data_IF_017199427698
#
_entry.id   IF_017199427698
#
_cell.length_a   1.000
_cell.length_b   1.000
_cell.length_c   1.000
_cell.angle_alpha   90.00
_cell.angle_beta   90.00
_cell.angle_gamma   90.00
#
_symmetry.space_group_name_H-M   'P 1'
#
loop_
_entity.id
_entity.type
_entity.pdbx_description
1 polymer ?
#
# COMPACT_ATOMS: atom_id res chain seq x y z
N UNK A 1 29.25 -10.76 9.21
CA UNK A 1 28.69 -9.35 9.71
C UNK A 1 27.50 -9.51 10.99
N UNK A 2 27.29 -9.36 12.16
CA UNK A 2 26.57 -10.24 12.91
C UNK A 2 25.42 -9.60 12.72
N UNK A 3 23.84 -10.36 12.18
CA UNK A 3 22.68 -10.05 12.40
C UNK A 3 22.29 -9.73 13.46
N UNK A 4 22.06 -8.89 14.60
CA UNK A 4 21.49 -8.54 15.56
C UNK A 4 19.96 -9.39 15.55
N UNK A 5 19.77 -10.23 16.12
CA UNK A 5 17.78 -10.69 16.08
C UNK A 5 17.33 -9.38 16.43
N UNK A 6 16.62 -8.57 15.61
CA UNK A 6 15.97 -7.84 16.47
C UNK A 6 14.34 -8.37 17.27
N UNK A 7 15.07 -8.04 19.15
CA UNK A 7 14.62 -8.47 19.63
C UNK A 7 12.49 -7.70 19.31
N UNK A 8 11.97 -8.04 18.80
CA UNK A 8 10.28 -7.77 18.53
C UNK A 8 9.53 -7.68 19.38
N UNK A 9 9.54 -8.05 20.75
CA UNK A 9 9.00 -7.38 22.27
C UNK A 9 10.01 -5.96 22.34
N UNK A 10 10.61 -5.87 22.59
CA UNK A 10 11.59 -4.09 22.72
C UNK A 10 11.03 -3.04 21.94
N UNK A 11 9.52 -2.50 22.28
CA UNK A 11 9.37 -1.24 21.93
C UNK A 11 10.09 -0.15 22.06
N UNK A 12 10.81 0.27 22.82
CA UNK A 12 11.80 1.35 22.72
C UNK A 12 13.06 1.25 21.21
N UNK A 13 12.85 0.38 20.66
CA UNK A 13 13.63 0.06 19.46
C UNK A 13 12.59 0.74 18.25
N UNK A 14 13.03 2.14 17.78
CA UNK A 14 12.64 2.87 16.70
C UNK A 14 12.53 1.82 15.35
N UNK A 15 13.31 1.13 14.62
CA UNK A 15 12.70 0.24 14.29
C UNK A 15 11.98 -1.43 14.13
N UNK A 16 11.46 -1.31 15.26
CA UNK A 16 10.39 -2.39 15.44
C UNK A 16 9.30 -2.30 14.68
N UNK A 17 9.10 -3.27 13.78
CA UNK A 17 8.00 -3.23 12.62
C UNK A 17 6.26 -2.83 13.49
N UNK A 18 6.13 -3.67 14.57
CA UNK A 18 5.46 -3.55 15.87
C UNK A 18 4.98 -2.46 17.07
N UNK A 19 5.72 -1.71 16.54
CA UNK A 19 5.56 -0.32 17.57
C UNK A 19 4.97 0.34 16.77
N UNK A 20 3.82 1.52 17.35
CA UNK A 20 2.96 2.02 16.96
C UNK A 20 3.40 3.59 17.46
N UNK A 21 3.69 4.71 16.54
CA UNK A 21 3.70 5.97 17.17
C UNK A 21 2.53 6.63 18.30
N UNK A 22 3.06 7.62 18.91
CA UNK A 22 1.84 8.27 19.80
C UNK A 22 1.00 9.09 19.20
N UNK A 23 1.66 9.41 17.96
CA UNK A 23 0.53 10.28 16.81
C UNK A 23 -0.29 9.39 15.98
N UNK A 24 0.04 7.94 15.84
CA UNK A 24 -0.59 7.02 15.33
C UNK A 24 -2.15 6.59 15.59
N UNK A 25 -3.00 6.86 14.94
CA UNK A 25 -4.92 7.20 15.21
C UNK A 25 -5.39 6.47 14.01
N UNK A 26 -6.22 5.68 14.76
CA UNK A 26 -7.27 5.75 13.28
C UNK A 26 -7.74 6.15 12.54
N UNK A 27 -8.06 7.82 12.64
CA UNK A 27 -8.48 8.55 12.10
C UNK A 27 -7.56 9.55 11.56
N UNK A 28 -6.42 9.08 11.12
CA UNK A 28 -4.92 9.55 11.06
C UNK A 28 -5.00 9.06 9.12
N UNK A 29 -5.41 10.34 8.09
CA UNK A 29 -5.32 9.82 6.83
C UNK A 29 -3.57 9.53 6.09
N UNK A 30 -3.22 8.37 6.21
CA UNK A 30 -2.18 8.31 5.53
C UNK A 30 -1.46 8.96 3.96
N UNK A 31 -2.85 9.21 3.10
CA UNK A 31 -2.90 9.66 1.59
C UNK A 31 -3.94 10.61 2.03
N UNK A 32 -3.94 11.60 0.76
CA UNK A 32 -5.06 12.37 1.04
C UNK A 32 -5.91 11.95 -0.37
N UNK A 33 -5.40 10.90 -1.28
CA UNK A 33 -6.20 10.55 -2.61
C UNK A 33 -7.05 9.38 -1.62
N UNK A 34 -8.46 8.89 -2.20
CA UNK A 34 -9.08 8.19 -2.07
C UNK A 34 -9.23 7.32 -3.52
N UNK A 35 -8.93 5.91 -3.07
CA UNK A 35 -9.30 4.55 -4.42
C UNK A 35 -10.18 4.84 -4.76
N UNK A 36 -10.22 4.82 -6.00
CA UNK A 36 -11.52 5.00 -7.03
C UNK A 36 -11.40 3.67 -7.56
N UNK A 37 -12.21 3.37 -8.79
CA UNK A 37 -11.95 2.33 -9.85
C UNK A 37 -10.73 2.68 -10.94
N UNK A 38 -10.61 3.88 -11.08
CA UNK A 38 -9.48 4.17 -12.04
C UNK A 38 -7.78 4.49 -11.54
N UNK A 39 -7.57 4.72 -10.21
CA UNK A 39 -6.48 5.02 -9.67
C UNK A 39 -5.71 4.21 -8.82
N UNK A 40 -5.95 2.84 -8.64
CA UNK A 40 -5.45 1.94 -7.97
C UNK A 40 -4.19 1.65 -7.99
N UNK A 41 -3.42 1.76 -8.75
CA UNK A 41 -1.74 1.59 -9.72
C UNK A 41 -1.04 3.08 -8.37
N UNK A 42 -1.70 4.38 -8.42
CA UNK A 42 -1.18 5.26 -7.96
C UNK A 42 -1.32 5.43 -6.54
N UNK A 43 -2.26 5.36 -6.23
CA UNK A 43 -3.07 4.71 -4.78
C UNK A 43 -2.40 3.63 -4.28
N UNK A 44 -2.43 2.54 -4.41
CA UNK A 44 -1.38 1.38 -4.43
C UNK A 44 0.18 2.09 -3.81
N UNK A 45 0.78 2.62 -5.16
CA UNK A 45 2.31 3.05 -4.94
C UNK A 45 2.05 4.26 -3.43
N UNK A 46 1.21 4.81 -3.49
CA UNK A 46 1.43 5.88 -2.36
C UNK A 46 1.27 5.56 -0.79
N UNK A 47 0.50 4.66 -0.84
CA UNK A 47 -0.09 3.71 0.44
C UNK A 47 1.50 3.09 0.76
N UNK A 48 2.12 2.22 -0.40
CA UNK A 48 2.79 1.40 0.34
C UNK A 48 4.47 2.57 0.51
N UNK A 49 4.40 3.50 0.17
CA UNK A 49 5.21 4.87 0.45
C UNK A 49 5.02 4.94 2.07
N UNK A 50 3.74 5.69 2.03
CA UNK A 50 3.05 5.61 3.34
C UNK A 50 3.41 4.79 4.47
N UNK A 51 3.56 3.77 4.26
CA UNK A 51 3.55 2.56 5.38
C UNK A 51 5.04 2.19 5.36
N UNK A 52 6.27 1.88 4.15
CA UNK A 52 7.23 1.79 4.41
C UNK A 52 8.14 2.97 5.60
N UNK A 53 7.60 4.54 4.89
CA UNK A 53 8.10 5.35 6.19
C UNK A 53 7.99 5.05 7.55
N UNK A 54 6.98 4.41 7.91
CA UNK A 54 6.55 3.58 9.03
C UNK A 54 6.81 2.55 9.90
N UNK A 55 7.55 1.66 8.74
CA UNK A 55 8.18 0.43 9.21
C UNK A 55 7.06 -0.71 9.31
N UNK A 56 5.57 -0.35 8.41
CA UNK A 56 4.31 -0.94 8.46
C UNK A 56 4.22 -2.03 7.12
N UNK A 57 5.09 -1.93 6.03
CA UNK A 57 4.76 -2.39 4.37
C UNK A 57 4.85 -3.58 4.78
N UNK A 58 5.60 -4.57 5.38
CA UNK A 58 5.97 -5.89 6.04
C UNK A 58 4.16 -6.29 6.23
N UNK A 59 3.14 -5.47 6.59
CA UNK A 59 2.10 -6.48 7.26
C UNK A 59 1.29 -6.01 6.03
N UNK A 60 1.50 -5.64 5.64
CA UNK A 60 0.76 -5.45 3.71
C UNK A 60 1.26 -6.22 2.73
N UNK A 61 2.56 -6.49 2.56
CA UNK A 61 2.82 -7.60 1.13
C UNK A 61 3.09 -8.80 1.96
N UNK A 62 3.01 -8.73 3.35
CA UNK A 62 2.79 -9.88 4.23
C UNK A 62 4.12 -10.58 4.50
N UNK A 63 5.43 -10.00 4.57
CA UNK A 63 6.61 -10.49 4.78
C UNK A 63 6.97 -10.48 6.35
N UNK A 64 5.73 -9.83 7.33
CA UNK A 64 5.57 -9.83 8.43
C UNK A 64 4.13 -10.32 8.91
N UNK A 65 4.06 -11.70 8.79
CA UNK A 65 2.73 -12.71 8.73
C UNK A 65 2.53 -12.74 10.07
N UNK A 66 1.44 -13.03 10.64
CA UNK A 66 0.60 -13.70 11.67
C UNK A 66 1.35 -14.50 12.25
N UNK A 67 1.78 -14.31 13.55
CA UNK A 67 2.99 -15.02 14.28
C UNK A 67 2.01 -16.52 15.03
N UNK A 68 2.01 -17.40 14.50
CA UNK A 68 0.61 -18.16 14.64
C UNK A 68 1.32 -19.09 16.38
N UNK A 69 2.81 -19.40 16.31
CA UNK A 69 3.43 -19.79 17.17
C UNK A 69 3.71 -19.49 18.50
N UNK A 70 3.80 -17.73 18.58
CA UNK A 70 4.47 -16.93 19.58
C UNK A 70 4.14 -16.54 20.61
N UNK A 71 4.69 -16.11 21.24
CA UNK A 71 3.82 -15.49 22.67
C UNK A 71 2.98 -14.61 22.17
N UNK A 72 2.08 -14.46 23.40
CA UNK A 72 0.62 -13.91 23.46
C UNK A 72 1.26 -12.45 23.17
N UNK A 73 1.87 -11.90 23.79
CA UNK A 73 2.50 -10.29 23.63
C UNK A 73 2.87 -10.00 21.86
N UNK A 74 3.24 -10.89 21.47
CA UNK A 74 3.70 -10.74 20.08
C UNK A 74 2.38 -10.91 19.24
N UNK A 75 1.33 -11.94 19.08
CA UNK A 75 0.31 -12.02 18.98
C UNK A 75 -0.58 -10.47 18.94
N UNK A 76 -0.33 -9.73 20.23
CA UNK A 76 -1.32 -8.98 20.61
C UNK A 76 -0.56 -7.62 20.05
N UNK A 77 0.60 -7.11 19.78
CA UNK A 77 1.16 -6.29 19.43
C UNK A 77 1.09 -6.85 17.43
N UNK A 78 0.93 -7.72 17.15
CA UNK A 78 0.85 -7.99 15.66
C UNK A 78 -0.81 -7.25 15.26
N UNK A 79 -1.40 -8.00 15.96
CA UNK A 79 -3.22 -7.43 15.97
C UNK A 79 -3.44 -6.29 15.78
N UNK A 80 -2.70 -5.16 16.72
CA UNK A 80 -2.62 -3.86 17.08
C UNK A 80 -1.99 -3.15 15.68
N UNK A 81 -1.16 -3.35 15.25
CA UNK A 81 -0.50 -3.23 14.11
C UNK A 81 -1.67 -3.20 13.16
N UNK A 82 -1.81 -4.91 12.76
CA UNK A 82 -2.82 -5.19 11.78
C UNK A 82 -4.33 -3.94 11.80
N UNK A 83 -4.95 -3.87 12.66
CA UNK A 83 -6.03 -3.09 12.79
C UNK A 83 -6.09 -1.54 12.42
N UNK A 84 -4.84 -0.81 13.16
CA UNK A 84 -4.40 0.31 12.60
C UNK A 84 -4.38 0.39 10.83
N UNK A 85 -3.80 -0.86 10.61
CA UNK A 85 -3.58 -0.63 8.89
C UNK A 85 -4.93 -1.06 8.39
N UNK A 86 -5.78 -1.81 8.71
CA UNK A 86 -6.94 -2.18 8.26
C UNK A 86 -7.55 -0.15 8.59
N UNK A 87 -7.68 -0.15 9.59
CA UNK A 87 -8.47 1.55 9.61
C UNK A 87 -7.97 2.64 9.22
N UNK A 88 -6.46 3.09 8.55
CA UNK A 88 -5.45 3.25 7.65
C UNK A 88 -6.30 3.26 6.23
N UNK A 89 -6.26 2.25 5.37
CA UNK A 89 -6.65 1.67 4.43
C UNK A 89 -8.31 1.72 4.02
N UNK A 90 -9.17 1.32 5.10
CA UNK A 90 -10.68 2.00 5.16
C UNK A 90 -10.84 3.42 5.00
N UNK A 91 -10.03 4.14 5.36
CA UNK A 91 -10.16 5.81 5.31
C UNK A 91 -9.63 6.11 4.17
N UNK A 92 -8.47 5.48 3.17
CA UNK A 92 -8.23 5.70 2.11
C UNK A 92 -9.08 5.19 1.04
N UNK A 93 -10.37 4.59 1.67
CA UNK A 93 -10.85 4.32 0.55
C UNK A 93 -12.65 4.87 0.06
N UNK A 94 -12.68 5.63 -1.12
CA UNK A 94 -13.82 6.25 -1.57
C UNK A 94 -14.66 5.00 -0.57
N UNK A 95 -16.18 6.30 -0.14
CA UNK A 95 -17.03 5.91 0.50
C UNK A 95 -17.56 4.25 -0.15
N UNK A 96 -18.23 5.18 -1.47
CA UNK A 96 -19.02 3.68 -3.09
C UNK A 96 -18.50 2.38 -2.58
N UNK A 97 -17.02 2.25 -2.37
CA UNK A 97 -16.41 1.04 -2.35
C UNK A 97 -16.28 0.63 -1.30
N UNK A 98 -16.24 0.93 0.10
CA UNK A 98 -16.13 0.63 1.27
C UNK A 98 -17.18 -0.42 1.88
N UNK A 99 -18.53 -0.31 1.42
CA UNK A 99 -19.12 -1.80 2.20
C UNK A 99 -18.79 -2.95 1.44
N UNK A 100 -18.28 -2.97 0.27
CA UNK A 100 -17.77 -4.01 -0.43
C UNK A 100 -16.21 -5.03 0.19
N UNK A 101 -15.99 -4.35 1.57
CA UNK A 101 -14.81 -4.75 1.89
C UNK A 101 -14.73 -4.05 3.31
N UNK A 102 -15.87 -4.01 4.33
CA UNK A 102 -16.11 -3.55 5.56
C UNK A 102 -15.91 -4.65 6.22
N UNK A 103 -16.12 -5.86 5.93
CA UNK A 103 -15.44 -7.07 7.08
C UNK A 103 -14.17 -7.82 6.46
N UNK A 104 -13.15 -6.86 6.24
CA UNK A 104 -12.35 -7.65 5.96
C UNK A 104 -10.83 -7.08 7.41
N UNK A 105 -11.08 -7.87 8.30
CA UNK A 105 -9.88 -7.76 9.40
C UNK A 105 -8.13 -7.91 9.66
N UNK A 106 -8.24 -8.58 7.69
CA UNK A 106 -6.60 -8.57 8.11
C UNK A 106 -6.18 -7.35 6.68
N UNK A 107 -5.12 -6.67 7.29
CA UNK A 107 -4.56 -5.75 6.28
C UNK A 107 -3.84 -6.75 4.74
N UNK A 108 -3.37 -7.13 4.80
CA UNK A 108 -2.41 -8.22 3.38
C UNK A 108 -4.17 -8.90 2.73
N UNK A 109 -5.42 -9.45 3.64
CA UNK A 109 -6.18 -9.75 2.96
C UNK A 109 -6.85 -8.60 2.34
N UNK A 110 -7.49 -7.48 2.65
CA UNK A 110 -7.67 -6.37 2.47
C UNK A 110 -7.18 -5.63 1.32
N UNK A 111 -5.20 -5.95 1.34
CA UNK A 111 -4.45 -5.23 -0.02
C UNK A 111 -4.55 -6.00 -1.03
N UNK A 112 -5.04 -7.78 -0.95
CA UNK A 112 -5.13 -8.80 -2.07
C UNK A 112 -6.77 -8.57 -3.06
N UNK A 113 -7.84 -8.55 -1.59
CA UNK A 113 -8.93 -8.17 -2.37
C UNK A 113 -9.15 -6.84 -3.42
N UNK A 114 -8.50 -5.81 -2.90
CA UNK A 114 -8.52 -4.25 -3.81
C UNK A 114 -7.98 -5.10 -4.79
N UNK A 115 -6.82 -5.30 -4.97
CA UNK A 115 -5.59 -5.70 -6.12
C UNK A 115 -6.24 -6.52 -6.99
N UNK A 116 -7.00 -7.81 -6.31
CA UNK A 116 -7.94 -8.39 -7.62
C UNK A 116 -9.02 -7.71 -8.30
N UNK A 117 -9.65 -7.10 -7.54
CA UNK A 117 -11.05 -5.79 -8.01
C UNK A 117 -9.99 -5.10 -8.69
N UNK A 118 -9.24 -4.16 -8.55
CA UNK A 118 -8.88 -2.68 -9.00
C UNK A 118 -7.77 -2.70 -9.49
N UNK A 119 -6.96 -3.38 -9.55
CA UNK A 119 -5.57 -3.67 -10.44
C UNK A 119 -6.24 -3.67 -11.69
N UNK A 120 -5.09 -2.86 -12.48
CA UNK A 120 -5.66 -3.02 -13.70
C UNK A 120 -5.19 -4.18 -14.36
N UNK A 121 -6.11 -5.02 -14.63
CA UNK A 121 -5.36 -6.43 -15.48
C UNK A 121 -4.29 -5.89 -16.52
N UNK A 122 -3.49 -5.82 -16.43
CA UNK A 122 -2.15 -5.83 -17.08
C UNK A 122 -2.76 -5.54 -18.56
N UNK A 123 -3.49 -6.55 -19.02
CA UNK A 123 -3.90 -7.16 -20.59
C UNK A 123 -4.14 -5.23 -20.80
N UNK A 124 -5.32 -4.83 -20.58
CA UNK A 124 -6.10 -3.81 -21.01
C UNK A 124 -4.93 -2.23 -20.98
N UNK A 125 -4.73 -2.06 -19.59
CA UNK A 125 -3.96 -0.61 -19.50
C UNK A 125 -2.76 -1.32 -20.33
N UNK A 126 -1.78 -2.18 -20.74
CA UNK A 126 -0.68 -2.76 -21.84
C UNK A 126 -1.23 -2.41 -22.65
N UNK A 127 -2.28 -3.08 -23.71
CA UNK A 127 -2.88 -2.55 -24.79
C UNK A 127 -2.98 -1.21 -24.93
N UNK A 128 -3.19 -0.28 -24.02
CA UNK A 128 -3.85 0.76 -24.59
C UNK A 128 -2.10 2.05 -24.31
N UNK A 129 -1.41 1.16 -23.25
CA UNK A 129 0.10 1.79 -23.39
C UNK A 129 0.96 1.66 -24.89
N UNK A 130 0.47 0.32 -25.61
CA UNK A 130 1.15 0.14 -26.28
C UNK A 130 0.72 0.89 -27.77
N UNK A 131 -0.72 1.25 -27.57
CA UNK A 131 -1.34 1.42 -28.53
C UNK A 131 -0.89 3.47 -28.50
N UNK A 132 -1.30 4.58 -27.64
CA UNK A 132 0.02 4.90 -26.94
C UNK A 132 1.08 5.80 -27.77
N UNK A 133 2.07 4.13 -27.29
CA UNK A 133 3.48 4.27 -27.60
C UNK A 133 3.61 4.22 -29.36
N UNK A 134 2.40 3.77 -29.59
CA UNK A 134 2.32 3.35 -31.42
C UNK A 134 2.08 4.42 -31.81
N UNK A 135 0.99 5.23 -31.20
CA UNK A 135 0.40 6.40 -31.99
C UNK A 135 1.29 7.52 -31.41
N UNK A 136 2.29 7.84 -30.95
CA UNK A 136 3.05 8.60 -30.23
C UNK A 136 3.84 9.25 -31.38
N UNK A 137 4.21 10.61 -32.14
CA UNK A 137 4.58 10.52 -33.02
C UNK A 137 5.42 11.95 -32.55
N UNK A 138 6.17 12.59 -32.81
CA UNK A 138 7.03 14.48 -32.75
C UNK A 138 6.33 15.04 -33.30
N UNK A 139 5.90 14.41 -34.66
CA UNK A 139 5.10 16.09 -35.52
C UNK A 139 5.94 17.21 -35.23
N UNK A 140 5.59 17.94 -34.60
CA UNK A 140 5.34 19.68 -34.83
C UNK A 140 6.01 20.02 -33.21
N UNK A 141 5.99 19.02 -32.28
CA UNK A 141 6.53 19.05 -31.05
C UNK A 141 8.17 19.19 -31.10
N UNK A 142 8.44 20.01 -29.73
CA UNK A 142 9.87 20.46 -29.65
C UNK A 142 10.39 18.72 -29.54
N UNK A 143 11.32 18.66 -29.12
CA UNK A 143 12.27 17.26 -28.77
C UNK A 143 12.03 17.45 -27.51
N UNK A 144 12.07 18.35 -26.74
CA UNK A 144 11.87 18.22 -25.30
C UNK A 144 10.40 18.18 -25.01
N UNK A 145 9.00 18.63 -25.49
CA UNK A 145 7.73 18.49 -25.42
C UNK A 145 7.81 16.56 -26.00
N UNK A 146 8.31 16.01 -26.73
CA UNK A 146 7.65 14.80 -27.15
C UNK A 146 8.33 13.70 -25.92
N UNK A 147 9.92 13.48 -26.02
CA UNK A 147 10.70 13.26 -24.50
C UNK A 147 9.91 13.38 -23.16
N UNK A 148 8.66 14.44 -23.23
CA UNK A 148 8.41 14.67 -22.10
C UNK A 148 6.77 13.67 -21.96
N UNK A 149 6.59 13.86 -23.29
CA UNK A 149 5.15 13.08 -23.37
C UNK A 149 5.62 11.29 -23.50
N UNK A 150 6.37 11.18 -23.97
CA UNK A 150 7.23 9.64 -23.73
C UNK A 150 7.26 9.14 -22.50
N UNK A 151 7.99 10.28 -21.68
CA UNK A 151 8.29 9.77 -20.52
C UNK A 151 7.15 9.55 -19.36
N UNK A 152 5.82 10.24 -19.54
CA UNK A 152 4.41 10.03 -19.18
C UNK A 152 3.91 9.04 -19.60
N UNK A 153 4.24 8.13 -20.73
CA UNK A 153 3.35 7.07 -20.68
C UNK A 153 4.25 5.51 -19.67
#
# INVERSE_FOLDING_TARGET
>A
MNSSTLNLTDLSNLNNPYRLETSDNPGTLLITEHLTTENYSTWSKSIQRALRVKNKLGFLDGTIDKLASTSALLLSLWERCNYMLVSWLQNAISLPLRPSIAFVDNTRKLRLELQDRFSPQNGLRIYELKKTLANLSQEADTISIYYGKLKSI
#
